data_IF_677138366372
#
_entry.id   IF_677138366372
#
_cell.length_a   1.000
_cell.length_b   1.000
_cell.length_c   1.000
_cell.angle_alpha   90.00
_cell.angle_beta   90.00
_cell.angle_gamma   90.00
#
_symmetry.space_group_name_H-M   'P 1'
#
loop_
_entity.id
_entity.type
_entity.pdbx_description
1 polymer ?
#
# COMPACT_ATOMS: atom_id res chain seq x y z
N UNK A 1 28.62 -63.50 52.41
CA UNK A 1 28.14 -64.61 51.39
C UNK A 1 26.18 -63.57 50.86
N UNK A 2 26.43 -63.46 49.75
CA UNK A 2 25.06 -63.11 48.68
C UNK A 2 24.42 -61.72 49.33
N UNK A 3 24.03 -60.81 48.58
CA UNK A 3 23.79 -60.30 46.88
C UNK A 3 22.98 -58.66 46.90
N UNK A 4 23.40 -58.32 46.05
CA UNK A 4 22.65 -57.35 44.88
C UNK A 4 21.23 -56.76 45.38
N UNK A 5 21.25 -55.54 45.22
CA UNK A 5 20.95 -55.02 44.24
C UNK A 5 20.78 -52.98 44.50
N UNK A 6 22.26 -52.28 44.10
CA UNK A 6 21.93 -51.20 44.08
C UNK A 6 21.39 -50.47 42.94
N UNK A 7 19.93 -50.03 43.07
CA UNK A 7 19.01 -48.43 42.03
C UNK A 7 19.93 -47.48 42.17
N UNK A 8 20.73 -47.49 41.25
CA UNK A 8 20.76 -46.17 40.46
C UNK A 8 20.68 -45.99 39.34
N UNK A 9 19.46 -45.86 38.50
CA UNK A 9 19.37 -45.85 37.50
C UNK A 9 19.76 -44.42 36.76
N UNK A 10 20.80 -44.18 35.81
CA UNK A 10 21.74 -43.45 35.13
C UNK A 10 21.08 -42.34 34.21
N UNK A 11 21.16 -41.65 34.21
CA UNK A 11 20.83 -40.19 33.70
C UNK A 11 20.38 -40.70 32.05
N UNK A 12 19.32 -40.48 31.59
CA UNK A 12 18.50 -40.59 30.43
C UNK A 12 17.74 -38.91 30.55
N UNK A 13 18.83 -37.89 30.52
CA UNK A 13 17.94 -36.75 30.73
C UNK A 13 18.28 -36.31 28.99
N UNK A 14 18.21 -36.60 27.76
CA UNK A 14 18.16 -36.33 26.98
C UNK A 14 17.47 -34.79 26.77
N UNK A 15 17.19 -33.88 26.85
CA UNK A 15 17.39 -32.78 26.41
C UNK A 15 16.81 -32.66 24.84
N UNK A 16 15.79 -33.31 24.56
CA UNK A 16 15.87 -32.83 22.69
C UNK A 16 14.86 -31.57 22.82
N UNK A 17 15.45 -30.46 23.16
CA UNK A 17 14.85 -28.99 22.45
C UNK A 17 15.66 -28.65 21.39
N UNK A 18 15.33 -29.37 20.18
CA UNK A 18 15.34 -29.22 18.96
C UNK A 18 13.58 -29.36 18.09
N UNK A 19 12.68 -28.78 18.73
CA UNK A 19 11.66 -28.34 17.81
C UNK A 19 12.46 -27.08 17.02
N UNK A 20 13.03 -27.06 16.04
CA UNK A 20 12.97 -26.53 14.97
C UNK A 20 12.13 -25.79 14.65
N UNK A 21 11.71 -24.58 14.96
CA UNK A 21 10.80 -23.63 14.59
C UNK A 21 11.06 -23.37 13.28
N UNK A 22 10.21 -24.16 12.50
CA UNK A 22 9.96 -23.72 11.23
C UNK A 22 10.66 -22.00 10.62
N UNK A 23 11.72 -22.05 10.36
CA UNK A 23 11.70 -20.62 9.96
C UNK A 23 10.81 -19.75 8.97
N UNK A 24 9.43 -18.94 9.87
CA UNK A 24 8.63 -18.65 9.20
C UNK A 24 8.45 -17.21 8.11
N UNK A 25 9.82 -17.03 8.21
CA UNK A 25 10.50 -15.81 7.18
C UNK A 25 11.83 -16.24 7.04
N UNK A 26 13.01 -15.44 6.10
CA UNK A 26 11.79 -14.93 5.21
C UNK A 26 10.88 -15.57 3.81
N UNK A 27 9.78 -15.54 3.60
CA UNK A 27 9.29 -15.93 2.58
C UNK A 27 9.35 -14.95 1.25
N UNK A 28 10.35 -15.52 0.52
CA UNK A 28 10.31 -14.76 -0.78
C UNK A 28 9.26 -14.49 -1.69
N UNK A 29 8.84 -13.61 -2.17
CA UNK A 29 7.61 -13.15 -2.97
C UNK A 29 7.57 -14.34 -4.29
N UNK A 30 9.03 -14.62 -4.73
CA UNK A 30 9.36 -15.09 -6.78
C UNK A 30 9.17 -14.04 -7.32
N UNK A 31 9.05 -12.65 -7.53
CA UNK A 31 8.62 -12.09 -8.22
C UNK A 31 10.14 -11.54 -8.80
N UNK A 32 11.31 -11.74 -8.59
CA UNK A 32 12.53 -11.10 -8.48
C UNK A 32 13.37 -12.16 -9.49
N UNK A 33 14.10 -11.29 -10.62
CA UNK A 33 15.14 -12.34 -11.24
C UNK A 33 14.69 -13.33 -12.57
N UNK A 34 13.69 -12.93 -12.73
CA UNK A 34 13.43 -13.23 -14.18
C UNK A 34 13.21 -12.41 -15.47
N UNK A 35 13.60 -13.68 -16.31
CA UNK A 35 13.53 -12.71 -17.50
C UNK A 35 12.40 -11.68 -17.85
N UNK A 36 12.73 -10.55 -18.79
CA UNK A 36 10.88 -9.95 -18.95
C UNK A 36 10.21 -10.59 -19.03
N UNK A 37 8.90 -9.90 -19.28
CA UNK A 37 7.25 -10.51 -19.65
C UNK A 37 7.40 -12.21 -18.97
N UNK A 38 8.00 -12.35 -18.58
CA UNK A 38 7.44 -13.73 -18.37
C UNK A 38 6.75 -14.09 -16.83
N UNK A 39 5.98 -14.84 -16.91
CA UNK A 39 5.91 -15.48 -15.94
C UNK A 39 6.27 -15.72 -14.54
N UNK A 40 5.91 -15.10 -13.19
CA UNK A 40 6.11 -15.08 -12.11
C UNK A 40 5.29 -15.89 -11.39
N UNK A 41 5.42 -17.10 -10.22
CA UNK A 41 5.01 -17.55 -8.79
C UNK A 41 4.71 -17.07 -8.17
N UNK A 42 3.70 -16.01 -7.76
CA UNK A 42 4.08 -15.05 -6.95
C UNK A 42 3.63 -16.22 -5.57
N UNK A 43 4.04 -15.96 -4.35
CA UNK A 43 4.13 -16.28 -2.95
C UNK A 43 4.07 -15.23 -1.80
N UNK A 44 2.41 -15.40 -1.25
CA UNK A 44 2.44 -14.68 -0.08
C UNK A 44 1.76 -15.91 0.91
N UNK A 45 1.90 -15.35 2.35
CA UNK A 45 1.57 -15.85 3.42
C UNK A 45 -0.38 -15.38 3.50
N UNK A 46 -0.71 -16.69 4.29
CA UNK A 46 -2.07 -16.28 4.84
C UNK A 46 -2.14 -14.94 5.75
N UNK A 47 -3.11 -13.74 5.65
CA UNK A 47 -3.07 -12.72 6.34
C UNK A 47 -4.52 -13.03 7.17
N UNK A 48 -4.50 -12.99 8.69
CA UNK A 48 -5.21 -12.64 9.45
C UNK A 48 -6.50 -11.53 9.28
N UNK A 49 -7.79 -11.63 10.12
CA UNK A 49 -8.52 -10.20 9.93
C UNK A 49 -7.93 -9.74 11.30
N UNK A 50 -8.18 -8.65 11.05
CA UNK A 50 -7.78 -7.89 12.37
C UNK A 50 -9.05 -6.59 13.30
N UNK A 51 -8.79 -6.04 14.12
CA UNK A 51 -9.15 -5.13 14.38
C UNK A 51 -8.18 -3.97 14.90
N UNK A 52 -8.24 -2.58 14.53
CA UNK A 52 -7.31 -1.56 15.22
C UNK A 52 -7.68 -0.27 15.88
N UNK A 53 -7.33 0.16 16.51
CA UNK A 53 -7.59 1.83 16.80
C UNK A 53 -7.40 2.89 15.47
N UNK A 54 -7.61 3.51 14.68
CA UNK A 54 -7.18 4.30 14.16
C UNK A 54 -7.78 5.77 14.46
N UNK A 55 -7.99 6.60 13.39
CA UNK A 55 -7.86 8.11 12.69
C UNK A 55 -8.58 8.30 11.55
N UNK A 56 -9.66 9.05 11.81
CA UNK A 56 -10.83 9.47 10.79
C UNK A 56 -10.07 11.23 11.00
N UNK A 57 -8.89 11.75 9.32
CA UNK A 57 -8.42 12.83 9.01
C UNK A 57 -9.24 13.87 8.18
N UNK A 58 -9.83 14.69 8.57
CA UNK A 58 -10.35 15.48 7.74
C UNK A 58 -9.79 17.20 7.91
N UNK A 59 -9.49 16.72 6.49
CA UNK A 59 -8.63 18.24 5.68
C UNK A 59 -9.71 19.46 5.40
N UNK A 60 -8.78 20.79 5.38
CA UNK A 60 -9.69 21.97 5.31
C UNK A 60 -8.82 23.12 4.63
N UNK A 61 -8.14 23.25 3.23
CA UNK A 61 -8.04 24.38 2.89
C UNK A 61 -6.44 23.64 3.15
N UNK A 62 -6.00 22.22 2.80
CA UNK A 62 -5.01 21.88 2.59
C UNK A 62 -4.00 21.77 4.37
N UNK A 63 -5.12 22.29 5.42
CA UNK A 63 -4.56 21.84 6.98
C UNK A 63 -5.30 20.85 7.79
N UNK A 64 -5.30 20.31 8.66
CA UNK A 64 -6.10 19.53 9.65
C UNK A 64 -7.05 20.36 10.27
N UNK A 65 -8.48 19.95 9.30
CA UNK A 65 -9.54 20.82 10.32
C UNK A 65 -10.04 19.83 11.39
N UNK A 66 -9.72 18.62 11.41
CA UNK A 66 -10.49 17.91 12.98
C UNK A 66 -9.89 15.97 12.30
N UNK A 67 -9.88 15.65 13.43
CA UNK A 67 -9.39 14.26 13.60
C UNK A 67 -9.83 13.46 14.84
N UNK A 68 -10.60 12.72 14.36
CA UNK A 68 -11.50 11.74 15.29
C UNK A 68 -11.00 10.24 15.10
N UNK A 69 -11.14 9.53 16.56
CA UNK A 69 -10.98 8.29 16.75
C UNK A 69 -12.04 7.37 16.33
N UNK A 70 -11.34 6.34 15.62
CA UNK A 70 -12.12 5.14 15.19
C UNK A 70 -11.72 4.19 15.73
N UNK A 71 -12.78 3.15 15.66
CA UNK A 71 -11.78 1.09 15.36
C UNK A 71 -12.08 0.57 13.99
N UNK A 72 -10.96 0.67 13.27
CA UNK A 72 -10.61 -0.31 12.12
C UNK A 72 -10.78 -1.91 12.00
N UNK A 73 -12.33 -2.70 11.94
CA UNK A 73 -12.45 -3.79 11.67
C UNK A 73 -11.80 -4.04 10.17
N UNK A 74 -10.74 -5.11 10.00
CA UNK A 74 -10.60 -5.72 8.77
C UNK A 74 -10.59 -7.13 8.52
N UNK A 75 -11.12 -7.62 7.31
CA UNK A 75 -12.18 -9.09 7.09
C UNK A 75 -11.69 -9.62 6.10
N UNK A 76 -11.60 -10.59 5.79
CA UNK A 76 -11.83 -11.94 4.30
C UNK A 76 -10.18 -11.26 3.98
N UNK A 77 -9.43 -11.22 4.03
CA UNK A 77 -8.10 -10.71 3.85
C UNK A 77 -7.23 -12.34 2.69
N UNK A 78 -8.29 -13.48 3.34
CA UNK A 78 -7.78 -14.40 2.09
C UNK A 78 -8.94 -14.75 1.11
N UNK A 79 -9.94 -14.11 1.02
CA UNK A 79 -10.64 -14.19 -0.26
C UNK A 79 -10.04 -13.51 -1.30
N UNK A 80 -9.95 -15.01 -2.07
CA UNK A 80 -9.23 -14.25 -3.70
C UNK A 80 -9.99 -14.16 -4.40
N UNK A 81 -9.62 -13.59 -5.44
CA UNK A 81 -10.63 -12.70 -6.65
C UNK A 81 -10.44 -14.23 -7.44
N UNK A 82 -11.75 -15.05 -7.79
CA UNK A 82 -11.53 -16.06 -8.05
C UNK A 82 -12.56 -17.11 -8.05
N UNK A 83 -13.21 -18.01 -8.64
CA UNK A 83 -13.81 -19.09 -8.49
C UNK A 83 -13.20 -20.05 -6.93
N UNK A 84 -13.93 -21.08 -6.18
CA UNK A 84 -13.01 -21.58 -4.94
C UNK A 84 -12.07 -22.73 -5.47
N UNK A 85 -10.49 -22.38 -5.05
CA UNK A 85 -9.71 -23.21 -5.41
C UNK A 85 -8.91 -22.79 -6.64
N UNK A 86 -9.00 -20.99 -7.19
CA UNK A 86 -8.07 -20.91 -8.36
C UNK A 86 -7.39 -19.92 -7.75
N UNK A 87 -5.70 -19.66 -8.17
CA UNK A 87 -4.99 -18.86 -7.41
C UNK A 87 -5.29 -17.65 -7.62
N UNK A 88 -5.16 -16.73 -6.62
CA UNK A 88 -5.34 -15.52 -6.51
C UNK A 88 -4.67 -14.48 -7.53
N UNK A 89 -5.08 -13.82 -8.32
CA UNK A 89 -4.87 -12.95 -9.67
C UNK A 89 -3.27 -12.53 -9.02
N UNK A 90 -2.50 -12.56 -9.27
CA UNK A 90 -0.98 -11.69 -8.73
C UNK A 90 -1.34 -11.27 -7.71
N UNK A 91 -1.82 -11.66 -6.49
CA UNK A 91 -1.99 -11.31 -4.92
C UNK A 91 -2.90 -10.43 -4.85
N UNK A 92 -3.66 -10.26 -5.90
CA UNK A 92 -5.05 -9.42 -5.38
C UNK A 92 -5.77 -10.01 -4.76
N UNK A 93 -6.35 -9.30 -3.52
CA UNK A 93 -7.77 -9.63 -2.60
C UNK A 93 -8.64 -8.63 -2.52
N UNK A 94 -9.67 -9.07 -2.13
CA UNK A 94 -10.91 -8.39 -1.61
C UNK A 94 -11.16 -8.29 -0.21
N UNK A 95 -11.07 -7.55 0.57
CA UNK A 95 -10.66 -7.55 1.99
C UNK A 95 -12.09 -6.35 2.30
N UNK A 96 -12.26 -6.79 3.38
CA UNK A 96 -13.68 -5.49 3.81
C UNK A 96 -13.56 -4.91 4.87
N UNK A 97 -13.70 -3.77 5.11
CA UNK A 97 -13.34 -2.38 5.88
C UNK A 97 -14.70 -2.09 6.55
N UNK A 98 -15.07 -2.42 8.19
CA UNK A 98 -15.60 -1.69 8.65
C UNK A 98 -15.04 -0.48 9.90
N UNK A 99 -15.44 0.67 9.62
CA UNK A 99 -14.80 2.08 10.68
C UNK A 99 -15.80 2.07 11.48
N UNK A 100 -15.77 1.94 12.34
CA UNK A 100 -17.04 2.22 13.95
C UNK A 100 -15.86 3.32 14.87
N UNK A 101 -16.96 4.66 14.97
CA UNK A 101 -17.08 5.41 16.02
C UNK A 101 -16.46 4.74 17.45
N UNK A 102 -15.72 5.20 18.77
CA UNK A 102 -15.66 5.00 19.78
C UNK A 102 -16.91 4.35 20.60
N UNK A 103 -18.08 4.77 20.19
CA UNK A 103 -19.31 4.35 20.77
C UNK A 103 -19.61 3.25 19.88
N UNK A 104 -18.91 2.27 19.19
CA UNK A 104 -19.00 1.33 18.51
C UNK A 104 -19.73 1.07 17.14
N UNK A 105 -21.10 2.32 16.89
CA UNK A 105 -21.57 2.64 15.39
C UNK A 105 -21.08 2.48 14.62
N UNK A 106 -21.93 1.47 13.42
CA UNK A 106 -20.90 1.80 12.09
C UNK A 106 -20.98 2.99 10.88
N UNK A 107 -19.59 3.57 10.68
CA UNK A 107 -19.98 4.53 10.15
C UNK A 107 -19.69 4.67 8.72
N UNK A 108 -18.74 3.76 8.43
CA UNK A 108 -18.07 3.24 7.16
C UNK A 108 -17.83 1.69 6.69
N UNK A 109 -18.76 1.26 5.84
CA UNK A 109 -17.89 0.12 5.59
C UNK A 109 -17.90 -0.04 4.03
N UNK A 110 -17.24 -0.94 3.25
CA UNK A 110 -16.42 -1.04 2.29
C UNK A 110 -15.76 -2.72 1.59
N UNK A 111 -15.71 -3.18 0.65
CA UNK A 111 -14.94 -4.19 0.29
C UNK A 111 -13.63 -3.61 -0.68
N UNK A 112 -12.62 -3.15 -0.09
CA UNK A 112 -11.47 -2.87 -1.05
C UNK A 112 -10.66 -3.60 -1.73
N UNK A 113 -9.87 -3.55 -2.58
CA UNK A 113 -9.41 -4.42 -3.42
C UNK A 113 -7.96 -3.72 -3.39
N UNK A 114 -7.28 -5.01 -3.02
CA UNK A 114 -5.44 -5.15 -2.30
C UNK A 114 -4.68 -5.59 -3.36
N UNK A 115 -4.10 -4.56 -3.88
CA UNK A 115 -2.76 -5.39 -5.01
C UNK A 115 -1.49 -5.48 -4.00
N UNK A 116 -1.22 -6.90 -4.55
CA UNK A 116 0.27 -6.88 -3.98
C UNK A 116 1.30 -6.14 -4.30
N UNK A 117 2.02 -5.01 -3.38
CA UNK A 117 3.17 -4.20 -4.00
C UNK A 117 4.27 -4.88 -3.86
N UNK A 118 4.83 -5.54 -2.91
CA UNK A 118 6.57 -5.74 -2.65
C UNK A 118 6.64 -6.09 -1.29
N UNK A 119 7.52 -7.20 -1.07
CA UNK A 119 7.94 -7.36 0.57
C UNK A 119 9.52 -6.95 0.56
N UNK A 120 9.78 -7.03 1.75
CA UNK A 120 11.50 -6.51 2.64
C UNK A 120 11.38 -7.35 3.94
N UNK A 121 12.70 -6.86 4.37
CA UNK A 121 12.97 -7.32 6.02
C UNK A 121 13.26 -5.87 6.66
N UNK A 122 12.60 -5.70 7.54
CA UNK A 122 13.14 -4.91 8.52
C UNK A 122 13.27 -5.22 10.11
N UNK A 123 14.68 -4.26 10.29
CA UNK A 123 14.86 -4.72 12.06
C UNK A 123 14.53 -3.46 12.64
N UNK A 124 14.05 -4.18 13.84
CA UNK A 124 12.79 -2.74 15.04
C UNK A 124 13.65 -2.83 15.76
N UNK A 125 13.45 -2.04 16.93
CA UNK A 125 14.53 -1.05 17.59
C UNK A 125 14.85 -2.35 19.05
N UNK A 126 14.24 -2.99 18.85
CA UNK A 126 14.81 -4.11 19.69
C UNK A 126 15.79 -5.54 18.96
N UNK A 127 16.05 -4.93 17.76
CA UNK A 127 16.96 -5.65 17.10
C UNK A 127 16.23 -6.69 16.71
N UNK A 128 14.79 -7.31 16.30
CA UNK A 128 13.88 -8.29 16.04
C UNK A 128 13.69 -8.04 14.67
N UNK A 129 13.78 -9.09 14.03
CA UNK A 129 13.98 -9.01 12.13
C UNK A 129 12.21 -8.92 12.08
N UNK A 130 11.76 -8.48 10.76
CA UNK A 130 10.34 -8.30 11.03
C UNK A 130 10.60 -8.27 9.33
N UNK A 131 9.47 -9.38 8.66
CA UNK A 131 8.94 -9.68 7.19
C UNK A 131 7.72 -8.82 6.95
N UNK A 132 8.02 -7.63 5.61
CA UNK A 132 6.91 -6.53 5.81
C UNK A 132 6.30 -6.96 3.72
N UNK A 133 5.04 -7.09 4.49
CA UNK A 133 4.31 -7.19 2.63
C UNK A 133 3.38 -5.92 2.66
N UNK A 134 3.77 -4.83 1.14
CA UNK A 134 2.98 -3.89 1.13
C UNK A 134 1.96 -4.14 0.19
N UNK A 135 0.68 -4.10 0.56
CA UNK A 135 -0.49 -3.88 -0.39
C UNK A 135 -0.88 -2.12 -0.79
N UNK A 136 -0.89 -2.19 -1.96
CA UNK A 136 -2.07 -0.60 -2.63
C UNK A 136 -3.26 -1.12 -2.70
N UNK A 137 -4.04 0.13 -2.11
CA UNK A 137 -5.12 -0.28 -1.93
C UNK A 137 -6.06 0.59 -2.93
N UNK A 138 -7.43 0.08 -3.31
CA UNK A 138 -8.51 0.82 -3.62
C UNK A 138 -9.80 0.36 -3.57
N UNK A 139 -10.98 1.09 -3.55
CA UNK A 139 -12.61 0.90 -3.00
C UNK A 139 -13.40 1.90 -2.88
N UNK A 140 -14.59 1.55 -3.12
CA UNK A 140 -15.52 2.64 -2.16
C UNK A 140 -15.74 2.07 -1.12
N UNK A 141 -15.84 2.98 0.22
CA UNK A 141 -16.56 3.08 1.07
C UNK A 141 -17.76 3.61 1.23
N UNK A 142 -18.29 2.78 1.54
CA UNK A 142 -20.19 3.65 2.48
C UNK A 142 -20.46 3.98 3.17
N UNK A 143 -20.81 5.64 3.46
CA UNK A 143 -21.25 5.87 4.42
C UNK A 143 -22.77 5.62 4.78
N UNK A 144 -22.83 4.72 6.14
CA UNK A 144 -24.08 4.33 6.60
C UNK A 144 -24.85 4.96 7.34
N UNK A 145 -24.65 6.04 7.91
CA UNK A 145 -25.15 7.22 9.09
C UNK A 145 -24.01 9.14 8.92
N UNK A 146 -25.35 9.69 8.34
CA UNK A 146 -24.87 11.08 8.01
C UNK A 146 -24.17 11.59 9.39
N UNK A 147 -23.23 12.32 9.67
CA UNK A 147 -22.65 12.40 11.15
C UNK A 147 -23.13 13.97 10.89
N UNK A 148 -22.86 14.53 12.35
CA UNK A 148 -22.34 15.84 12.71
C UNK A 148 -21.18 15.93 12.69
N UNK A 149 -20.82 17.83 12.77
CA UNK A 149 -19.67 18.11 12.59
C UNK A 149 -19.11 17.22 13.81
N UNK A 150 -17.05 17.58 13.77
CA UNK A 150 -16.11 17.86 13.16
C UNK A 150 -15.77 17.63 11.32
N UNK A 151 -16.00 16.20 11.38
CA UNK A 151 -16.11 15.56 9.96
C UNK A 151 -16.93 15.19 9.12
N UNK A 152 -17.48 15.96 8.14
CA UNK A 152 -18.86 15.76 7.64
C UNK A 152 -18.37 14.72 6.51
N UNK A 153 -19.38 13.60 6.09
CA UNK A 153 -19.15 13.07 5.21
C UNK A 153 -18.92 13.85 3.97
N UNK A 154 -18.12 13.16 2.86
CA UNK A 154 -17.91 14.12 1.59
C UNK A 154 -19.28 14.29 1.13
N UNK A 155 -18.97 15.20 0.68
CA UNK A 155 -20.30 15.99 -0.05
C UNK A 155 -20.75 14.83 -1.49
N UNK A 156 -19.92 14.33 -2.11
CA UNK A 156 -19.77 12.90 -3.08
C UNK A 156 -20.80 12.33 -2.74
N UNK A 157 -20.60 11.75 -1.44
CA UNK A 157 -21.22 10.36 -1.21
C UNK A 157 -22.90 10.78 -1.66
N UNK A 158 -23.65 11.01 -1.09
CA UNK A 158 -24.58 11.12 -1.77
C UNK A 158 -25.23 11.14 -3.04
N UNK A 159 -24.27 11.68 -3.71
CA UNK A 159 -24.49 11.82 -5.18
C UNK A 159 -23.95 10.22 -5.80
N UNK A 160 -23.00 9.53 -4.97
CA UNK A 160 -22.75 8.21 -5.67
C UNK A 160 -23.74 7.00 -4.62
N UNK A 161 -24.80 7.11 -4.00
CA UNK A 161 -25.26 6.11 -3.27
C UNK A 161 -24.45 5.89 -1.53
N UNK A 162 -24.29 6.65 -1.12
CA UNK A 162 -23.52 7.43 -0.36
C UNK A 162 -22.45 6.52 -0.12
N UNK A 163 -21.20 6.52 -1.36
CA UNK A 163 -20.09 5.88 -1.29
C UNK A 163 -19.23 7.20 -1.97
N UNK A 164 -17.88 6.90 -1.00
CA UNK A 164 -16.95 7.87 -1.95
C UNK A 164 -15.30 6.86 -2.14
N UNK A 165 -15.21 6.72 -3.16
CA UNK A 165 -13.50 5.90 -3.50
C UNK A 165 -12.29 6.34 -2.79
N UNK A 166 -11.76 5.54 -1.77
CA UNK A 166 -10.47 5.60 -1.00
C UNK A 166 -9.38 4.99 -1.96
N UNK A 167 -8.61 5.44 -2.48
CA UNK A 167 -6.93 4.89 -2.42
C UNK A 167 -6.00 5.10 -1.05
N UNK A 168 -4.75 4.42 -1.29
CA UNK A 168 -3.71 4.11 -0.21
C UNK A 168 -2.98 2.89 -0.15
N UNK A 169 -2.52 2.59 0.99
CA UNK A 169 -1.80 1.50 1.25
C UNK A 169 -1.87 0.57 2.51
N UNK A 170 -1.30 -0.38 2.83
CA UNK A 170 -1.29 -0.77 3.95
C UNK A 170 -0.07 -2.19 4.05
N UNK A 171 0.94 -1.74 5.36
CA UNK A 171 1.74 -2.60 5.03
C UNK A 171 1.72 -3.46 6.44
N UNK A 172 1.54 -4.88 6.31
CA UNK A 172 1.45 -6.13 6.71
C UNK A 172 2.89 -6.36 7.39
N UNK A 173 3.41 -6.85 8.50
CA UNK A 173 4.04 -6.83 9.10
C UNK A 173 4.51 -8.13 9.99
N UNK A 174 5.37 -9.49 9.77
CA UNK A 174 5.43 -10.94 10.54
C UNK A 174 6.65 -10.39 11.46
N UNK A 175 6.73 -10.51 12.52
CA UNK A 175 7.78 -11.41 13.52
C UNK A 175 8.66 -12.46 12.98
N UNK A 176 9.59 -12.03 12.52
CA UNK A 176 10.30 -13.47 11.90
C UNK A 176 10.89 -14.31 13.13
N UNK A 177 11.25 -13.91 14.55
CA UNK A 177 11.93 -14.62 15.68
C UNK A 177 10.66 -15.71 16.40
N UNK A 178 8.93 -15.14 15.93
CA UNK A 178 7.86 -16.18 16.32
C UNK A 178 7.09 -16.70 15.14
N UNK A 179 6.86 -18.14 15.72
CA UNK A 179 6.32 -18.97 14.50
C UNK A 179 4.97 -18.30 14.55
N UNK A 180 4.37 -17.84 16.16
CA UNK A 180 2.37 -17.71 15.74
C UNK A 180 3.05 -16.15 16.69
N UNK A 181 3.72 -15.41 16.25
CA UNK A 181 4.32 -14.14 16.55
C UNK A 181 2.90 -13.39 15.86
N UNK A 182 2.44 -12.74 16.54
CA UNK A 182 1.44 -11.31 16.20
C UNK A 182 1.77 -10.70 14.85
N UNK A 183 0.63 -10.41 13.78
CA UNK A 183 0.81 -9.41 12.87
C UNK A 183 0.71 -8.20 13.49
N UNK A 184 2.22 -7.13 12.73
CA UNK A 184 1.74 -5.98 12.62
C UNK A 184 1.01 -5.24 11.45
N UNK A 185 0.71 -4.02 11.66
CA UNK A 185 -0.01 -3.45 10.48
C UNK A 185 0.05 -1.95 11.08
N UNK A 186 0.29 -1.20 9.39
CA UNK A 186 0.21 0.45 9.38
C UNK A 186 -0.85 0.51 8.11
N UNK A 187 -1.64 1.43 7.92
CA UNK A 187 -2.36 1.84 7.00
C UNK A 187 -3.01 3.19 6.66
N UNK A 188 -2.67 3.41 5.52
CA UNK A 188 -3.45 4.95 4.96
C UNK A 188 -4.60 4.39 3.60
N UNK A 189 -5.58 5.46 4.04
CA UNK A 189 -6.46 5.56 2.70
C UNK A 189 -6.88 7.29 2.57
N UNK A 190 -7.34 7.61 1.29
CA UNK A 190 -7.35 9.12 1.40
C UNK A 190 -8.36 9.13 0.17
N UNK A 191 -9.31 9.98 0.28
CA UNK A 191 -9.71 10.41 -1.16
C UNK A 191 -9.84 12.33 -0.72
N UNK A 192 -9.50 12.43 -1.95
CA UNK A 192 -8.66 13.49 -2.07
C UNK A 192 -9.78 14.60 -2.72
N UNK A 193 -10.07 16.69 -2.61
CA UNK A 193 -10.09 17.32 -3.41
C UNK A 193 -11.06 17.22 -4.75
N UNK A 194 -12.15 17.88 -5.29
CA UNK A 194 -12.90 17.87 -6.34
C UNK A 194 -11.82 17.51 -7.54
N UNK A 195 -9.98 18.41 -7.52
CA UNK A 195 -9.31 18.29 -8.97
C UNK A 195 -8.81 17.14 -9.24
N UNK A 196 -8.58 16.46 -7.85
CA UNK A 196 -8.06 14.52 -7.87
C UNK A 196 -9.06 14.25 -8.10
N UNK A 197 -10.05 13.92 -6.95
CA UNK A 197 -11.04 12.40 -6.67
C UNK A 197 -12.21 13.00 -8.02
N UNK A 198 -12.84 14.16 -8.48
CA UNK A 198 -13.52 14.46 -9.19
C UNK A 198 -13.26 15.16 -10.55
N UNK A 199 -12.27 15.07 -11.11
CA UNK A 199 -11.43 15.95 -11.84
C UNK A 199 -12.60 15.21 -13.56
N UNK A 200 -13.03 16.17 -14.54
CA UNK A 200 -13.49 16.10 -15.46
C UNK A 200 -13.10 14.96 -16.27
N UNK A 201 -13.82 14.72 -17.07
CA UNK A 201 -13.45 13.46 -18.18
C UNK A 201 -13.77 11.82 -17.48
N UNK A 202 -13.85 12.02 -16.14
CA UNK A 202 -13.76 10.61 -15.64
C UNK A 202 -15.55 10.05 -14.93
N UNK A 203 -15.94 9.04 -14.37
CA UNK A 203 -16.97 8.00 -14.11
C UNK A 203 -17.85 9.54 -13.32
N UNK A 204 -17.08 9.78 -11.84
CA UNK A 204 -17.95 10.42 -11.04
C UNK A 204 -17.12 11.58 -10.94
N UNK A 205 -17.01 12.49 -11.80
CA UNK A 205 -16.69 13.89 -12.10
C UNK A 205 -17.43 14.82 -11.37
N UNK A 206 -17.32 16.16 -11.26
CA UNK A 206 -18.21 16.74 -10.60
C UNK A 206 -17.39 18.45 -9.32
N UNK A 207 -18.76 18.67 -8.82
CA UNK A 207 -18.03 19.75 -7.91
C UNK A 207 -18.44 19.30 -6.30
N UNK A 208 -18.30 18.97 -5.64
CA UNK A 208 -18.63 17.92 -4.29
C UNK A 208 -17.94 18.98 -3.09
N UNK A 209 -16.48 19.26 -3.38
CA UNK A 209 -15.50 19.38 -2.13
C UNK A 209 -14.63 19.86 -2.46
N UNK A 210 -14.46 21.01 -2.94
CA UNK A 210 -13.32 21.61 -3.51
C UNK A 210 -11.96 22.38 -2.60
N UNK A 211 -12.14 22.41 -0.99
CA UNK A 211 -11.72 23.00 -0.04
C UNK A 211 -11.28 21.49 0.78
N UNK A 212 -11.74 20.38 0.35
CA UNK A 212 -11.73 19.21 1.42
C UNK A 212 -11.14 17.81 0.77
N UNK A 213 -10.66 17.11 1.75
CA UNK A 213 -9.91 15.73 1.52
C UNK A 213 -10.35 15.21 3.36
N UNK A 214 -9.85 13.69 2.79
CA UNK A 214 -10.88 12.78 4.00
C UNK A 214 -9.58 11.53 4.05
N UNK A 215 -8.94 11.43 5.04
CA UNK A 215 -8.16 10.16 4.96
C UNK A 215 -8.45 9.67 6.80
N UNK A 216 -8.28 8.06 5.92
CA UNK A 216 -8.49 7.51 7.53
C UNK A 216 -6.65 6.41 7.59
N UNK A 217 -6.14 6.71 9.10
CA UNK A 217 -4.61 5.67 8.55
C UNK A 217 -4.99 4.97 10.26
N UNK A 218 -4.58 3.97 10.36
CA UNK A 218 -3.94 3.42 11.45
C UNK A 218 -2.63 2.46 10.98
N UNK A 219 -1.86 2.03 12.47
CA UNK A 219 -2.14 2.19 14.06
C UNK A 219 -2.65 3.99 14.05
N UNK A 220 -3.56 4.06 14.98
CA UNK A 220 -3.70 5.33 15.74
C UNK A 220 -2.82 5.85 16.62
N UNK A 221 -2.11 4.64 17.47
CA UNK A 221 -1.17 4.98 18.36
C UNK A 221 0.11 5.92 18.03
N UNK A 222 0.47 7.01 18.52
CA UNK A 222 1.75 7.92 18.00
C UNK A 222 1.27 8.34 16.99
N UNK A 223 0.85 8.80 16.34
CA UNK A 223 0.08 9.30 14.59
C UNK A 223 -0.26 10.80 15.02
N UNK A 224 0.81 11.24 14.32
CA UNK A 224 0.24 13.12 14.69
C UNK A 224 0.01 13.53 12.80
N UNK A 225 -1.38 13.33 13.03
CA UNK A 225 -1.50 14.53 11.20
C UNK A 225 -0.89 15.85 11.37
N UNK A 226 -0.94 15.87 10.02
CA UNK A 226 0.00 17.71 9.53
C UNK A 226 -0.02 17.93 7.96
N UNK A 227 -0.23 18.61 7.78
CA UNK A 227 0.95 18.79 6.70
C UNK A 227 2.14 18.98 6.56
N UNK A 228 2.66 18.03 5.46
CA UNK A 228 4.21 17.96 5.82
C UNK A 228 4.73 18.60 4.55
N UNK A 229 6.07 18.95 4.82
CA UNK A 229 6.82 19.24 3.64
C UNK A 229 7.40 18.61 2.46
N UNK A 230 6.87 18.24 1.55
CA UNK A 230 7.79 17.34 0.50
C UNK A 230 9.02 17.25 0.76
N UNK A 231 9.47 15.88 0.72
CA UNK A 231 10.72 15.86 0.98
C UNK A 231 11.34 14.38 -0.35
N UNK A 232 10.24 14.16 -1.18
CA UNK A 232 10.91 12.98 -2.22
C UNK A 232 11.60 14.26 -3.12
N UNK A 233 12.10 13.33 -3.61
CA UNK A 233 13.33 13.84 -4.59
C UNK A 233 14.56 12.54 -5.44
N UNK A 234 15.33 12.81 -5.84
CA UNK A 234 16.86 12.08 -6.00
C UNK A 234 17.76 12.59 -5.61
N UNK A 235 18.88 10.88 -5.28
CA UNK A 235 19.19 10.57 -5.81
C UNK A 235 19.01 9.06 -6.06
N UNK A 236 18.78 8.50 -7.08
CA UNK A 236 18.40 6.99 -7.82
C UNK A 236 18.69 5.65 -6.28
N UNK A 237 18.08 4.92 -6.30
CA UNK A 237 18.56 3.65 -5.68
C UNK A 237 18.13 2.84 -6.91
N UNK A 238 19.47 2.03 -6.57
CA UNK A 238 19.73 0.39 -7.37
C UNK A 238 18.59 -0.43 -7.48
N UNK A 239 17.43 -0.50 -6.47
CA UNK A 239 16.53 -1.28 -6.25
C UNK A 239 14.75 -0.90 -6.26
N UNK A 240 15.25 -0.55 -7.67
CA UNK A 240 13.80 -0.45 -8.13
C UNK A 240 12.99 -1.20 -9.17
N UNK A 241 11.79 -1.50 -8.52
CA UNK A 241 11.38 -2.30 -10.01
C UNK A 241 9.66 -2.45 -10.11
N UNK A 242 9.56 -2.51 -11.65
CA UNK A 242 8.17 -2.14 -12.04
C UNK A 242 7.73 -3.70 -12.26
N UNK A 243 6.45 -3.83 -11.33
CA UNK A 243 5.74 -5.21 -12.24
C UNK A 243 4.49 -5.37 -12.64
N UNK A 244 4.86 -6.42 -13.81
CA UNK A 244 3.66 -5.87 -15.02
C UNK A 244 2.22 -7.14 -14.55
N UNK A 245 1.47 -7.31 -14.79
CA UNK A 245 0.31 -8.28 -14.80
C UNK A 245 -0.47 -8.76 -15.94
N UNK A 246 0.11 -9.92 -16.85
CA UNK A 246 -0.76 -10.81 -17.54
C UNK A 246 -2.05 -11.01 -17.69
N UNK A 247 -3.06 -10.12 -18.29
CA UNK A 247 -4.57 -10.55 -18.06
C UNK A 247 -5.02 -11.38 -19.05
N UNK A 248 -5.49 -12.54 -18.73
CA UNK A 248 -5.86 -13.57 -20.08
C UNK A 248 -7.18 -13.75 -19.97
N UNK A 249 -7.42 -14.90 -21.03
CA UNK A 249 -9.34 -15.08 -20.77
C UNK A 249 -8.81 -16.49 -19.75
N UNK A 250 -7.96 -16.80 -19.66
CA UNK A 250 -7.44 -17.89 -18.88
C UNK A 250 -6.97 -17.61 -16.95
N UNK A 251 -7.11 -16.18 -17.06
CA UNK A 251 -6.60 -15.67 -15.50
C UNK A 251 -5.52 -14.39 -15.30
N UNK A 252 -5.35 -14.40 -14.85
CA UNK A 252 -4.52 -13.59 -13.98
C UNK A 252 -2.94 -14.04 -13.82
N UNK A 253 -2.10 -13.77 -14.78
CA UNK A 253 -0.37 -14.23 -13.86
C UNK A 253 0.09 -12.57 -13.62
N UNK A 254 1.18 -13.17 -12.66
CA UNK A 254 2.21 -11.98 -12.48
C UNK A 254 3.51 -12.17 -13.27
N UNK A 255 3.91 -10.84 -14.24
CA UNK A 255 5.37 -11.52 -14.70
C UNK A 255 6.29 -10.62 -13.60
N UNK A 256 7.59 -11.40 -13.60
CA UNK A 256 8.93 -11.00 -13.26
C UNK A 256 9.02 -9.25 -13.36
N UNK A 257 9.53 -9.07 -11.78
CA UNK A 257 9.66 -7.61 -11.91
C UNK A 257 11.09 -7.22 -12.62
N UNK A 258 10.54 -6.28 -13.01
CA UNK A 258 11.71 -5.64 -14.04
C UNK A 258 12.42 -4.43 -13.46
N UNK A 259 13.83 -4.42 -12.72
CA UNK A 259 14.62 -3.56 -12.66
C UNK A 259 14.38 -2.18 -13.66
N UNK A 260 14.19 -1.19 -13.05
CA UNK A 260 14.54 0.43 -13.86
C UNK A 260 15.21 1.65 -12.46
N UNK A 261 15.53 2.14 -13.44
CA UNK A 261 15.96 3.49 -13.27
C UNK A 261 14.75 5.13 -13.23
N UNK A 262 15.05 5.25 -12.19
CA UNK A 262 13.93 6.71 -12.25
C UNK A 262 14.70 7.91 -11.83
N UNK A 263 13.91 8.95 -12.19
CA UNK A 263 13.98 10.15 -11.75
C UNK A 263 13.15 10.94 -11.22
N UNK A 264 12.52 11.32 -9.64
CA UNK A 264 11.72 12.28 -9.87
C UNK A 264 12.23 13.55 -9.07
N UNK A 265 12.09 14.29 -9.88
CA UNK A 265 12.32 16.15 -9.48
C UNK A 265 11.25 16.89 -9.17
N UNK A 266 11.16 17.13 -8.15
CA UNK A 266 10.26 18.17 -7.37
C UNK A 266 10.12 19.57 -7.73
N UNK A 267 8.95 19.62 -8.45
CA UNK A 267 8.79 21.30 -9.42
C UNK A 267 8.24 22.27 -8.20
N UNK A 268 7.14 21.88 -7.97
CA UNK A 268 6.37 22.97 -7.09
C UNK A 268 5.54 22.15 -5.71
N UNK A 269 5.39 23.31 -4.84
CA UNK A 269 4.24 23.22 -3.52
C UNK A 269 3.29 23.67 -3.72
N UNK A 270 1.95 23.41 -3.47
CA UNK A 270 1.20 24.12 -3.42
C UNK A 270 -0.19 23.56 -2.61
N UNK A 271 -1.58 24.48 -2.43
CA UNK A 271 -2.68 24.13 -1.99
C UNK A 271 -3.34 23.17 -3.34
N UNK A 272 -3.55 22.21 -3.02
CA UNK A 272 -4.35 21.68 -4.07
C UNK A 272 -5.92 21.78 -4.18
N UNK A 273 -6.26 22.06 -2.85
CA UNK A 273 -7.40 21.83 -2.07
C UNK A 273 -7.55 23.12 -1.28
N UNK A 274 -7.19 24.68 -1.19
CA UNK A 274 -7.59 25.87 -1.13
C UNK A 274 -6.35 27.01 -1.28
N UNK A 275 -6.44 27.46 -0.14
CA UNK A 275 -5.35 28.41 0.30
C UNK A 275 -4.97 28.94 1.94
N UNK A 276 -3.75 28.76 2.29
CA UNK A 276 -2.66 29.05 1.50
C UNK A 276 -1.22 28.19 2.04
N UNK A 277 -1.57 26.53 2.68
CA UNK A 277 -0.81 26.01 2.92
C UNK A 277 0.06 24.51 1.98
N UNK A 278 1.41 24.32 1.53
CA UNK A 278 2.03 23.91 1.09
C UNK A 278 1.66 22.86 1.31
N UNK A 279 0.93 21.71 1.45
CA UNK A 279 0.54 20.00 1.36
C UNK A 279 1.13 19.15 0.33
N UNK A 280 0.42 19.68 -1.00
CA UNK A 280 0.80 18.85 -2.37
C UNK A 280 2.49 19.34 -2.43
N UNK A 281 3.09 18.12 -3.42
CA UNK A 281 3.79 18.49 -4.10
C UNK A 281 3.56 17.94 -5.67
N UNK A 282 4.09 18.68 -6.22
CA UNK A 282 4.41 18.29 -7.22
C UNK A 282 5.58 17.93 -8.09
N UNK A 283 6.13 17.16 -9.02
CA UNK A 283 7.03 16.81 -9.74
C UNK A 283 7.33 15.79 -11.00
N UNK A 284 8.43 16.21 -11.58
CA UNK A 284 8.38 15.13 -12.77
C UNK A 284 8.71 13.52 -12.58
N UNK A 285 8.32 12.90 -13.15
CA UNK A 285 8.44 11.74 -12.69
C UNK A 285 9.16 10.79 -14.52
N UNK A 286 10.21 10.36 -14.57
CA UNK A 286 10.50 9.60 -15.52
C UNK A 286 11.33 8.06 -15.16
N UNK A 287 10.71 7.18 -15.86
CA UNK A 287 11.51 5.57 -15.56
C UNK A 287 12.15 4.80 -16.21
N UNK A 288 12.82 4.63 -16.58
CA UNK A 288 13.18 3.89 -17.71
C UNK A 288 14.05 2.19 -17.18
N UNK A 289 13.22 1.36 -17.83
CA UNK A 289 12.96 -0.12 -17.52
C UNK A 289 14.11 -0.80 -17.79
N UNK A 290 14.70 -1.63 -17.29
CA UNK A 290 15.51 -2.70 -18.18
C UNK A 290 14.97 -3.23 -19.16
N UNK A 291 14.07 -3.88 -19.30
CA UNK A 291 13.30 -4.69 -20.43
C UNK A 291 12.45 -3.27 -21.18
N UNK A 292 12.82 -2.26 -21.52
CA UNK A 292 12.29 -1.05 -21.94
C UNK A 292 11.00 -0.26 -21.67
N UNK A 293 10.54 -0.89 -20.28
CA UNK A 293 9.22 0.08 -20.35
C UNK A 293 10.15 1.30 -19.75
N UNK A 294 9.08 2.91 -19.80
CA UNK A 294 9.24 3.67 -20.04
C UNK A 294 7.56 4.24 -19.44
N UNK A 295 8.09 5.28 -18.13
CA UNK A 295 7.18 6.14 -17.34
C UNK A 295 7.63 7.58 -17.57
N UNK A 296 6.80 8.35 -18.20
CA UNK A 296 7.07 9.91 -18.49
C UNK A 296 6.16 10.70 -18.24
N UNK A 297 6.68 12.19 -17.49
CA UNK A 297 5.66 13.36 -17.45
C UNK A 297 5.79 14.37 -18.53
N UNK A 298 4.82 15.08 -19.06
CA UNK A 298 3.80 15.06 -18.66
C UNK A 298 2.80 13.67 -19.10
N UNK A 299 2.25 13.11 -18.48
CA UNK A 299 1.25 12.17 -19.11
C UNK A 299 -0.50 13.16 -18.97
N UNK A 300 -1.07 13.40 -20.17
CA UNK A 300 -2.82 13.45 -20.24
C UNK A 300 -3.30 11.26 -19.53
N UNK A 301 -4.26 11.52 -19.34
CA UNK A 301 -5.48 12.73 -19.27
C UNK A 301 -5.95 13.18 -17.59
N UNK A 302 -5.23 12.78 -16.92
CA UNK A 302 -4.88 13.49 -15.62
C UNK A 302 -3.79 14.30 -15.16
N UNK A 303 -3.68 15.48 -13.77
CA UNK A 303 -2.88 16.17 -13.60
C UNK A 303 -1.43 15.68 -13.74
N UNK A 304 -0.62 16.32 -15.22
CA UNK A 304 0.82 15.96 -15.37
C UNK A 304 1.89 15.70 -14.56
N UNK A 305 2.40 14.72 -14.03
CA UNK A 305 3.70 14.34 -13.38
C UNK A 305 3.04 13.76 -12.08
N UNK A 306 3.99 13.57 -10.95
CA UNK A 306 3.95 12.75 -9.84
C UNK A 306 3.41 13.64 -8.79
N UNK A 307 2.02 13.63 -8.37
CA UNK A 307 1.54 14.49 -6.82
C UNK A 307 1.87 13.47 -5.46
N UNK A 308 2.01 14.43 -4.75
CA UNK A 308 2.21 13.40 -3.44
C UNK A 308 1.37 14.71 -1.85
N UNK A 309 0.42 14.06 -1.53
CA UNK A 309 0.01 14.58 -0.32
C UNK A 309 0.59 14.52 1.45
N UNK A 310 0.67 15.33 1.83
CA UNK A 310 1.23 14.91 3.20
C UNK A 310 0.10 14.38 4.03
N UNK A 311 0.33 13.56 4.70
CA UNK A 311 -0.98 13.10 5.85
C UNK A 311 -0.38 13.09 7.04
N UNK A 312 0.82 12.64 7.14
CA UNK A 312 1.47 13.00 8.53
C UNK A 312 2.55 11.70 9.19
N UNK A 313 2.51 12.03 10.16
CA UNK A 313 3.51 10.75 10.99
C UNK A 313 3.41 9.82 12.17
N UNK A 314 3.99 9.03 12.25
CA UNK A 314 3.91 7.72 13.02
C UNK A 314 5.08 8.82 14.65
N UNK A 315 5.36 8.76 15.53
CA UNK A 315 6.29 9.05 15.79
C UNK A 315 6.78 8.57 17.35
N UNK A 316 6.34 6.68 17.08
CA UNK A 316 6.54 6.23 18.13
C UNK A 316 7.51 5.20 17.93
N UNK A 317 8.80 4.61 18.17
CA UNK A 317 10.31 4.24 17.94
C UNK A 317 9.99 2.97 18.06
N UNK A 318 9.38 2.43 19.05
CA UNK A 318 8.66 1.22 19.63
C UNK A 318 7.72 0.23 19.00
N UNK A 319 7.18 1.03 18.39
CA UNK A 319 5.32 0.38 18.14
C UNK A 319 5.76 0.74 16.16
N UNK A 320 5.39 -0.40 14.97
CA UNK A 320 5.11 -0.30 14.05
C UNK A 320 4.52 0.09 13.44
N UNK A 321 5.04 1.49 12.58
CA UNK A 321 6.45 1.42 11.55
C UNK A 321 7.85 1.80 12.15
N UNK A 322 7.20 2.62 13.65
CA UNK A 322 8.48 2.58 13.69
C UNK A 322 8.17 4.37 13.66
N UNK A 323 9.56 5.06 12.85
CA UNK A 323 9.43 6.93 13.08
C UNK A 323 9.15 6.87 11.77
N UNK A 324 7.56 6.72 10.87
CA UNK A 324 7.52 6.87 9.70
C UNK A 324 6.38 7.93 9.31
N UNK A 325 7.10 8.88 8.27
CA UNK A 325 6.31 9.21 7.45
C UNK A 325 5.09 9.29 6.28
N UNK A 326 3.78 9.34 6.33
CA UNK A 326 2.66 8.66 5.35
C UNK A 326 2.89 10.02 4.71
N UNK A 327 2.81 9.96 3.30
CA UNK A 327 2.11 10.99 2.09
C UNK A 327 0.99 9.82 1.17
N UNK A 328 0.22 10.22 0.55
CA UNK A 328 -1.19 9.73 -0.32
C UNK A 328 -0.11 10.66 -1.80
N UNK A 329 -0.32 9.60 -2.72
CA UNK A 329 0.48 9.94 -4.16
C UNK A 329 -0.62 9.86 -5.20
N UNK A 330 -0.46 10.38 -6.67
CA UNK A 330 -1.13 9.94 -7.70
C UNK A 330 -0.39 10.91 -9.00
N UNK A 331 -0.64 10.52 -9.95
CA UNK A 331 -0.07 11.14 -11.32
C UNK A 331 -0.79 10.40 -12.37
N UNK A 332 -0.33 11.24 -13.16
CA UNK A 332 -0.72 11.01 -15.13
C UNK A 332 0.32 11.08 -15.25
N UNK A 333 0.62 9.33 -15.94
CA UNK A 333 1.94 9.25 -16.92
C UNK A 333 1.53 8.28 -18.43
N UNK A 334 2.48 9.18 -18.85
CA UNK A 334 2.74 8.16 -20.89
C UNK A 334 3.35 6.74 -19.90
N UNK A 335 2.51 5.73 -20.31
CA UNK A 335 3.39 4.41 -20.01
C UNK A 335 3.66 3.69 -21.37
N UNK A 336 4.90 2.90 -21.75
CA UNK A 336 5.12 2.34 -22.51
C UNK A 336 5.57 1.06 -22.28
N UNK A 337 4.88 -0.55 -22.66
CA UNK A 337 4.33 -1.07 -22.00
C UNK A 337 5.11 -2.11 -23.22
N UNK A 338 6.61 -2.82 -22.90
CA UNK A 338 7.37 -2.97 -23.94
C UNK A 338 7.17 -4.80 -24.24
N UNK A 339 6.25 -5.35 -23.36
CA UNK A 339 5.60 -6.89 -24.15
C UNK A 339 5.24 -6.96 -25.19
N UNK A 340 4.16 -5.73 -25.04
CA UNK A 340 2.72 -5.55 -26.01
C UNK A 340 3.12 -4.31 -27.61
N UNK A 341 3.93 -3.45 -27.15
CA UNK A 341 4.76 -2.64 -27.92
C UNK A 341 3.84 -0.97 -27.59
N UNK A 342 2.61 -1.09 -26.94
CA UNK A 342 1.67 -0.30 -26.58
C UNK A 342 1.69 1.27 -25.51
N UNK A 343 1.92 2.44 -26.24
CA UNK A 343 1.63 3.31 -25.52
C UNK A 343 0.18 3.86 -24.97
N UNK A 344 0.24 3.61 -23.68
CA UNK A 344 -1.04 4.26 -22.88
C UNK A 344 -0.72 5.29 -22.03
N UNK A 345 -1.78 6.02 -21.60
CA UNK A 345 -1.73 7.21 -20.96
C UNK A 345 -2.82 7.04 -19.69
N UNK A 346 -2.19 6.92 -18.47
CA UNK A 346 -2.57 5.98 -17.52
C UNK A 346 -2.32 7.11 -15.82
N UNK A 347 -3.53 7.01 -14.64
CA UNK A 347 -3.44 7.04 -13.84
C UNK A 347 -3.18 6.70 -12.98
N UNK A 348 -2.38 7.05 -11.87
CA UNK A 348 -1.52 6.12 -10.94
C UNK A 348 -1.96 6.94 -9.81
N UNK A 349 -2.19 5.67 -8.40
CA UNK A 349 -2.36 6.09 -7.02
C UNK A 349 -1.20 5.06 -6.45
N UNK A 350 -1.05 5.81 -5.29
CA UNK A 350 -0.77 4.81 -3.85
C UNK A 350 0.04 5.51 -2.80
N UNK A 351 1.10 5.01 -2.24
CA UNK A 351 1.73 6.06 -1.34
C UNK A 351 3.44 6.38 -1.28
N UNK A 352 3.50 7.01 -0.44
CA UNK A 352 5.20 7.01 -0.43
C UNK A 352 4.97 6.97 1.14
N UNK A 353 5.97 6.27 1.94
CA UNK A 353 6.71 5.98 3.08
C UNK A 353 7.79 6.29 2.99
N UNK A 354 8.39 7.17 4.51
CA UNK A 354 9.62 8.07 4.81
C UNK A 354 10.10 7.54 5.76
N UNK A 355 11.51 6.98 6.05
CA UNK A 355 11.77 6.43 7.79
C UNK A 355 11.20 4.79 7.67
N UNK A 356 10.94 5.06 9.14
CA UNK A 356 10.31 3.54 9.61
C UNK A 356 11.19 2.86 10.10
N UNK A 357 11.26 1.55 10.18
CA UNK A 357 12.48 0.62 10.58
C UNK A 357 13.68 0.74 9.65
N UNK A 358 14.96 0.62 9.99
CA UNK A 358 15.97 -0.05 8.50
C UNK A 358 15.30 -1.18 8.31
N UNK A 359 15.57 -0.92 6.67
CA UNK A 359 15.14 -1.84 5.07
C UNK A 359 15.62 -2.54 5.21
N UNK A 360 15.89 -3.89 4.48
CA UNK A 360 16.81 -5.08 3.80
C UNK A 360 16.15 -5.40 2.46
N UNK A 361 16.88 -5.28 1.00
CA UNK A 361 15.69 -5.76 0.29
C UNK A 361 15.78 -7.42 0.81
N UNK A 362 14.49 -8.30 0.21
CA UNK A 362 14.28 -9.49 0.15
C UNK A 362 14.06 -9.82 -1.26
N UNK A 363 15.36 -10.74 -1.89
CA UNK A 363 15.58 -11.79 -3.03
C UNK A 363 15.66 -13.14 -2.62
N UNK A 364 14.97 -13.90 -3.75
CA UNK A 364 14.64 -15.14 -4.09
C UNK A 364 16.34 -16.46 -3.80
N UNK A 365 17.32 -15.53 -3.87
CA UNK A 365 18.72 -15.91 -3.99
C UNK A 365 19.74 -15.15 -3.61
N UNK A 366 19.96 -14.42 -2.81
CA UNK A 366 21.23 -13.51 -3.06
C UNK A 366 20.58 -12.89 -1.95
N UNK A 367 21.87 -12.23 -0.68
CA UNK A 367 21.93 -11.31 0.67
C UNK A 367 21.12 -10.15 0.17
N UNK A 368 20.72 -9.75 0.90
CA UNK A 368 19.25 -8.60 1.17
C UNK A 368 20.69 -7.24 1.10
N UNK A 369 20.35 -6.62 0.08
CA UNK A 369 20.80 -4.61 0.24
C UNK A 369 20.46 -4.07 1.13
N UNK A 370 20.59 -3.02 1.75
CA UNK A 370 20.25 -1.67 2.66
C UNK A 370 19.68 -1.55 1.32
N UNK A 371 18.16 -1.30 1.99
CA UNK A 371 16.60 -0.16 1.72
C UNK A 371 16.91 1.24 1.54
N UNK A 372 16.93 2.18 1.02
CA UNK A 372 17.02 3.72 1.54
C UNK A 372 16.01 3.73 2.40
N UNK A 373 15.51 5.05 2.90
CA UNK A 373 14.36 5.32 3.62
C UNK A 373 12.91 5.70 2.94
N UNK A 374 12.95 6.25 1.98
CA UNK A 374 11.83 6.50 1.20
C UNK A 374 10.99 5.23 0.40
N UNK A 375 10.04 4.93 0.31
CA UNK A 375 9.17 3.73 -0.21
C UNK A 375 8.05 4.59 -0.83
N UNK A 376 8.16 4.17 -2.32
CA UNK A 376 6.66 5.04 -3.31
C UNK A 376 6.34 3.96 -3.95
N UNK A 377 5.10 3.55 -3.61
CA UNK A 377 4.47 2.81 -4.65
C UNK A 377 3.33 2.94 -5.13
N UNK A 378 3.19 3.00 -6.46
CA UNK A 378 1.89 3.73 -7.27
C UNK A 378 1.67 1.86 -7.88
N UNK A 379 0.28 2.17 -8.42
CA UNK A 379 -0.67 1.08 -9.29
C UNK A 379 -1.11 2.31 -10.44
N UNK A 380 -0.97 2.01 -11.72
CA UNK A 380 -2.26 2.18 -12.37
C UNK A 380 -3.12 1.90 -12.18
N UNK A 381 -4.39 2.95 -12.89
CA UNK A 381 -5.93 2.62 -12.61
C UNK A 381 -6.94 2.71 -13.90
N UNK A 382 -7.08 1.09 -14.57
CA UNK A 382 -7.91 0.73 -15.41
C UNK A 382 -9.15 0.58 -15.35
N UNK A 383 -10.37 0.33 -16.01
CA UNK A 383 -11.85 0.37 -16.24
C UNK A 383 -12.19 -0.86 -15.73
N UNK A 384 -12.50 -1.85 -15.18
CA UNK A 384 -13.23 -3.44 -15.52
C UNK A 384 -14.11 -3.39 -16.87
N UNK A 385 -14.15 -4.54 -17.25
CA UNK A 385 -13.19 -5.33 -17.31
C UNK A 385 -12.06 -5.26 -18.03
N UNK A 386 -10.73 -5.80 -17.86
CA UNK A 386 -9.05 -5.26 -18.40
C UNK A 386 -9.60 -5.87 -20.04
N UNK A 387 -9.15 -4.91 -20.63
CA UNK A 387 -9.02 -4.74 -21.93
C UNK A 387 -9.98 -4.31 -22.87
N UNK A 388 -10.44 -3.17 -22.00
CA UNK A 388 -11.44 -2.28 -22.66
C UNK A 388 -10.53 -0.98 -23.38
N UNK A 389 -9.49 -1.14 -22.76
CA UNK A 389 -8.54 -0.21 -22.70
C UNK A 389 -8.61 1.41 -22.00
N UNK A 390 -9.57 1.59 -21.16
CA UNK A 390 -9.85 2.78 -20.67
C UNK A 390 -9.42 2.76 -19.32
N UNK A 391 -8.77 3.99 -19.11
CA UNK A 391 -7.70 4.64 -17.95
C UNK A 391 -8.95 5.07 -17.01
N UNK A 392 -9.54 4.82 -15.95
CA UNK A 392 -10.36 5.17 -14.99
C UNK A 392 -9.82 6.25 -13.60
N UNK A 393 -10.56 6.69 -13.25
CA UNK A 393 -10.44 7.62 -11.81
C UNK A 393 -11.44 7.80 -10.91
N UNK A 394 -11.58 8.23 -9.93
CA UNK A 394 -12.56 8.00 -8.96
C UNK A 394 -13.68 7.15 -8.97
N UNK A 395 -13.67 5.83 -9.16
CA UNK A 395 -14.02 4.38 -9.31
C UNK A 395 -13.15 3.35 -8.88
N UNK A 396 -13.40 2.35 -8.04
CA UNK A 396 -12.83 1.32 -8.26
C UNK A 396 -12.27 0.36 -8.98
N UNK A 397 -11.12 0.26 -9.12
CA UNK A 397 -9.87 0.15 -10.09
C UNK A 397 -9.30 -1.26 -10.11
N UNK A 398 -8.79 -1.76 -11.46
CA UNK A 398 -7.75 -3.28 -11.54
C UNK A 398 -6.57 -2.29 -12.19
N UNK A 399 -5.20 -3.14 -11.73
CA UNK A 399 -4.27 -2.13 -11.83
C UNK A 399 -3.06 -3.54 -12.61
N UNK A 400 -2.89 -3.42 -13.94
CA UNK A 400 -2.30 -4.54 -14.82
C UNK A 400 -0.56 -4.09 -14.52
N UNK A 401 -0.03 -2.67 -13.57
CA UNK A 401 1.20 -2.94 -13.37
C UNK A 401 1.70 -1.74 -12.32
N UNK A 402 2.50 -2.11 -11.53
CA UNK A 402 2.74 -1.35 -10.33
C UNK A 402 3.95 -1.03 -10.12
N UNK A 403 4.34 0.44 -9.72
CA UNK A 403 5.97 1.17 -9.65
C UNK A 403 6.44 0.97 -7.95
N UNK A 404 7.42 0.53 -7.95
CA UNK A 404 7.94 0.16 -6.90
C UNK A 404 9.42 0.96 -6.71
N UNK A 405 9.52 2.10 -6.55
CA UNK A 405 10.79 2.92 -6.25
C UNK A 405 10.70 3.36 -4.98
N UNK A 406 11.94 3.84 -4.74
CA UNK A 406 13.03 3.71 -3.32
C UNK A 406 13.80 4.85 -3.84
N UNK A 407 13.77 5.83 -2.82
CA UNK A 407 14.68 6.95 -2.52
C UNK A 407 15.31 7.48 -0.95
#
# INVERSE_FOLDING_TARGET
MRALNCILSGLVGLLTWSGLAAAQCPIPDQLDGGPCCATAGLKLPGFPNFIQPSLEICWRDCNVNAVLPYTATWKNFNLQIGMPGTVSPCGERMVTLELRTPGGVLHWAGTLRFQYSRTWMETNTAGTALQVWRFLINGDLRSVVGLPIPCPVPACAPAFGNSARFTGYMDIARNCAIATGPFQRAWMLSHVCDLVDHAPGFPRAGVFHPDRSYSFVGPAAGFVPGPLQPIEGTPGSLFEAMRRRTMTSAGVTCDFEERLNHTLLPNTQFCLCGTPTQQFLLGNLSILGGCGSSVTTPGTPFLPGYLSMGIGSWTLPGVFPGVEVVRWNAGGYDYFEPCTGALRQEVFFGATTIGGYPATQLLSGVPGFPLPLTFIDQSNSLVPPIGAGGTTMNVPYVSDHILNLNH
#
